data_IF_568255856411
#
_entry.id   IF_568255856411
#
_cell.length_a   1.000
_cell.length_b   1.000
_cell.length_c   1.000
_cell.angle_alpha   90.00
_cell.angle_beta   90.00
_cell.angle_gamma   90.00
#
_symmetry.space_group_name_H-M   'P 1'
#
loop_
_entity.id
_entity.type
_entity.pdbx_description
1 polymer ?
#
# COMPACT_ATOMS: atom_id res chain seq x y z
N UNK A 1 29.52 -6.18 8.20
CA UNK A 1 29.12 -6.19 6.79
C UNK A 1 27.72 -7.60 7.42
N UNK A 2 28.66 -8.27 7.97
CA UNK A 2 28.13 -9.40 8.59
C UNK A 2 26.93 -9.26 9.50
N UNK A 3 27.17 -8.30 10.32
CA UNK A 3 26.13 -7.93 11.31
C UNK A 3 24.56 -7.34 10.83
N UNK A 4 24.86 -6.63 9.59
CA UNK A 4 23.38 -6.16 8.75
C UNK A 4 23.16 -7.34 8.39
N UNK A 5 23.67 -8.37 7.68
CA UNK A 5 23.60 -9.64 6.67
C UNK A 5 22.50 -10.37 8.24
N UNK A 6 23.10 -10.26 9.16
CA UNK A 6 22.15 -11.24 10.57
C UNK A 6 20.69 -10.43 11.04
N UNK A 7 21.28 -9.12 11.10
CA UNK A 7 19.51 -8.24 11.10
C UNK A 7 18.70 -8.69 10.11
N UNK A 8 19.24 -8.14 9.10
CA UNK A 8 18.99 -8.29 8.03
C UNK A 8 17.85 -9.76 7.49
N UNK A 9 18.67 -10.85 8.08
CA UNK A 9 17.49 -12.62 8.25
C UNK A 9 17.11 -12.39 9.41
N UNK A 10 17.48 -12.20 10.80
CA UNK A 10 16.51 -11.78 11.74
C UNK A 10 15.15 -11.45 11.48
N UNK A 11 15.17 -9.93 11.34
CA UNK A 11 14.18 -9.49 10.22
C UNK A 11 13.10 -10.34 9.55
N UNK A 12 13.53 -10.80 8.48
CA UNK A 12 12.94 -11.91 7.20
C UNK A 12 12.58 -13.22 8.04
N UNK A 13 12.90 -13.31 9.20
CA UNK A 13 12.69 -14.43 9.86
C UNK A 13 11.21 -14.03 11.09
N UNK A 14 11.83 -12.86 11.37
CA UNK A 14 10.10 -12.02 12.29
C UNK A 14 8.96 -12.04 11.21
N UNK A 15 8.96 -10.88 10.17
CA UNK A 15 8.14 -11.43 9.02
C UNK A 15 7.70 -12.39 8.88
N UNK A 16 8.44 -13.65 8.39
CA UNK A 16 7.94 -14.76 8.53
C UNK A 16 6.88 -15.35 9.36
N UNK A 17 7.73 -15.29 10.59
CA UNK A 17 6.98 -15.75 11.67
C UNK A 17 5.88 -15.02 12.30
N UNK A 18 5.81 -13.60 12.06
CA UNK A 18 4.40 -12.45 11.95
C UNK A 18 3.31 -13.48 11.03
N UNK A 19 3.69 -13.34 9.95
CA UNK A 19 2.86 -13.57 8.42
C UNK A 19 2.60 -15.50 8.50
N UNK A 20 3.14 -16.41 9.35
CA UNK A 20 3.25 -17.58 9.01
C UNK A 20 1.85 -17.92 9.39
N UNK A 21 1.09 -17.44 11.27
CA UNK A 21 0.09 -17.32 11.52
C UNK A 21 -1.30 -16.70 10.44
N UNK A 22 -0.85 -15.76 9.24
CA UNK A 22 -2.15 -14.93 8.78
C UNK A 22 -2.23 -15.71 7.57
N UNK A 23 -1.39 -17.38 7.39
CA UNK A 23 -2.26 -17.68 6.33
C UNK A 23 -2.82 -18.91 6.65
N UNK A 24 -4.35 -18.69 7.49
CA UNK A 24 -4.88 -19.47 7.95
C UNK A 24 -6.58 -19.05 7.97
N UNK A 25 -6.40 -17.87 7.17
CA UNK A 25 -8.08 -17.60 6.69
C UNK A 25 -7.78 -17.04 4.94
N UNK A 26 -7.82 -17.28 3.99
CA UNK A 26 -7.92 -17.07 2.57
C UNK A 26 -8.84 -15.71 2.03
N UNK A 27 -9.52 -15.78 2.63
CA UNK A 27 -10.58 -14.94 2.59
C UNK A 27 -10.40 -13.40 3.29
N UNK A 28 -10.00 -13.72 4.54
CA UNK A 28 -9.27 -12.09 5.86
C UNK A 28 -7.97 -11.59 5.25
N UNK A 29 -7.43 -12.14 3.94
CA UNK A 29 -5.91 -12.23 4.14
C UNK A 29 -5.36 -10.39 3.23
N UNK A 30 -6.20 -9.95 2.81
CA UNK A 30 -5.27 -8.55 1.98
C UNK A 30 -5.73 -7.36 2.68
N UNK A 31 -4.61 -6.61 2.43
CA UNK A 31 -4.88 -4.97 2.85
C UNK A 31 -4.93 -4.42 1.50
N UNK A 32 -5.87 -3.05 1.82
CA UNK A 32 -5.63 -2.03 0.67
C UNK A 32 -5.22 -1.02 1.67
N UNK A 33 -4.06 -0.50 0.61
CA UNK A 33 -3.21 0.55 1.43
C UNK A 33 -3.44 1.81 0.68
N UNK A 34 -2.97 3.42 1.17
CA UNK A 34 -3.19 4.66 0.03
C UNK A 34 -1.92 5.23 0.70
N UNK A 35 -1.21 5.27 -0.30
CA UNK A 35 0.25 6.47 -0.25
C UNK A 35 -0.06 7.78 -0.67
N UNK A 36 0.25 8.90 0.39
CA UNK A 36 0.33 10.35 -0.27
C UNK A 36 2.09 10.07 -0.93
N UNK A 37 2.40 10.42 -2.10
CA UNK A 37 3.21 10.91 -2.31
C UNK A 37 3.91 12.45 -3.08
N UNK A 38 4.49 12.59 -3.44
CA UNK A 38 5.06 14.00 -3.76
C UNK A 38 3.80 14.77 -4.80
N UNK A 39 4.15 16.39 -5.13
CA UNK A 39 3.76 16.95 -6.05
C UNK A 39 1.95 15.99 -5.61
N UNK A 40 1.38 16.32 -4.68
CA UNK A 40 -0.14 15.98 -4.75
C UNK A 40 -0.61 14.20 -5.06
N UNK A 41 0.13 13.18 -5.28
CA UNK A 41 0.15 12.59 -5.87
C UNK A 41 -0.18 11.32 -5.20
N UNK A 42 -1.01 10.26 -5.58
CA UNK A 42 -1.26 9.29 -4.60
C UNK A 42 -1.28 7.88 -5.36
N UNK A 43 -0.47 6.39 -4.70
CA UNK A 43 -0.73 5.56 -5.31
C UNK A 43 -1.86 4.22 -3.88
N UNK A 44 -2.66 4.12 -4.29
CA UNK A 44 -3.68 2.48 -4.15
C UNK A 44 -2.42 1.39 -4.51
N UNK A 45 -2.37 0.27 -3.29
CA UNK A 45 -2.17 -0.79 -4.02
C UNK A 45 -3.04 -1.67 -2.98
N UNK A 46 -2.61 -2.95 -3.48
CA UNK A 46 -2.89 -4.17 -2.42
C UNK A 46 -2.30 -5.00 -2.26
N UNK A 47 -1.84 -5.63 -0.76
CA UNK A 47 -1.16 -7.28 -0.71
C UNK A 47 -1.64 -7.66 0.45
N UNK A 48 -0.76 -8.75 0.78
CA UNK A 48 -1.21 -9.99 2.01
C UNK A 48 -0.14 -9.71 2.86
N UNK A 49 0.95 -8.84 2.31
CA UNK A 49 1.88 -8.59 3.49
C UNK A 49 2.39 -7.28 3.26
N UNK A 50 1.22 -6.59 3.92
CA UNK A 50 1.88 -4.51 4.28
C UNK A 50 3.23 -4.41 4.80
N UNK A 51 3.78 -4.97 5.80
CA UNK A 51 4.80 -4.18 6.07
C UNK A 51 5.97 -4.88 5.24
N UNK A 52 6.20 -5.78 4.04
CA UNK A 52 7.19 -5.67 3.04
C UNK A 52 6.55 -4.69 2.13
N UNK A 53 5.16 -4.89 1.74
CA UNK A 53 5.17 -3.88 0.28
C UNK A 53 5.26 -2.32 0.86
N UNK A 54 5.31 -1.81 1.99
CA UNK A 54 5.31 -0.75 2.44
C UNK A 54 6.89 -0.77 2.71
N UNK A 55 7.49 -2.00 2.95
CA UNK A 55 9.08 -1.42 3.39
C UNK A 55 9.65 -0.97 1.73
N UNK A 56 9.08 -1.70 0.80
CA UNK A 56 9.62 -1.91 -0.77
C UNK A 56 9.23 -0.54 -1.50
N UNK A 57 8.59 0.01 -1.18
CA UNK A 57 8.08 1.59 -1.54
C UNK A 57 8.34 2.25 -0.76
N UNK A 58 8.93 2.31 0.47
CA UNK A 58 9.63 3.37 0.91
C UNK A 58 11.42 3.58 0.84
N UNK A 59 11.51 2.53 0.33
CA UNK A 59 13.05 2.12 0.52
C UNK A 59 13.48 2.15 -1.75
N UNK A 60 12.46 2.72 -1.87
CA UNK A 60 12.24 2.65 -3.66
C UNK A 60 13.08 1.09 -4.32
N UNK A 61 12.64 -0.22 -3.58
CA UNK A 61 13.39 -1.57 -4.04
C UNK A 61 13.37 -1.55 -5.58
N UNK A 62 13.53 -2.64 -6.16
CA UNK A 62 13.13 -3.08 -7.41
C UNK A 62 11.61 -3.31 -7.75
N UNK A 63 10.99 -3.94 -6.85
CA UNK A 63 9.70 -4.36 -6.43
C UNK A 63 8.52 -3.14 -6.38
N UNK A 64 9.17 -1.63 -6.14
CA UNK A 64 8.56 -0.90 -5.94
C UNK A 64 7.49 -0.58 -7.35
N UNK A 65 6.74 -0.05 -7.24
CA UNK A 65 5.62 0.56 -8.50
C UNK A 65 6.10 1.40 -9.11
N UNK A 66 5.80 1.27 -10.75
CA UNK A 66 6.79 2.56 -11.41
C UNK A 66 6.26 3.75 -11.25
N UNK A 67 4.93 4.13 -10.76
CA UNK A 67 4.62 5.03 -10.12
C UNK A 67 4.95 5.88 -8.96
N UNK A 68 5.12 5.13 -8.16
CA UNK A 68 6.04 5.64 -6.74
C UNK A 68 7.50 5.83 -6.81
N UNK A 69 8.03 5.01 -8.00
CA UNK A 69 9.15 5.01 -8.28
C UNK A 69 9.38 6.93 -8.85
N UNK A 70 8.40 6.95 -9.83
CA UNK A 70 8.45 8.26 -10.81
C UNK A 70 8.22 9.84 -9.92
N UNK A 71 7.16 9.22 -8.84
CA UNK A 71 6.28 10.44 -8.19
C UNK A 71 6.85 10.27 -6.33
N UNK A 72 7.67 9.68 -5.68
CA UNK A 72 8.21 9.44 -4.78
C UNK A 72 9.47 10.35 -4.44
N UNK A 73 10.12 10.17 -3.37
CA UNK A 73 9.46 8.99 -2.19
C UNK A 73 8.16 9.42 -1.52
N UNK A 74 8.00 8.13 -0.91
CA UNK A 74 6.15 8.09 0.12
C UNK A 74 6.07 9.48 1.11
N UNK A 75 5.57 10.33 1.18
CA UNK A 75 5.12 11.81 2.10
C UNK A 75 4.57 10.80 3.26
N UNK A 76 3.48 10.03 2.88
CA UNK A 76 2.62 9.23 3.81
C UNK A 76 2.11 8.20 4.02
N UNK A 77 1.68 7.36 4.65
CA UNK A 77 0.63 6.04 4.43
C UNK A 77 -0.75 6.56 5.17
N UNK A 78 -1.24 6.84 4.03
CA UNK A 78 -2.87 7.81 4.55
C UNK A 78 -3.78 6.88 5.27
N UNK A 79 -3.95 6.18 4.67
CA UNK A 79 -5.04 4.71 5.00
C UNK A 79 -4.64 3.72 4.80
N UNK A 80 -5.14 2.27 5.78
CA UNK A 80 -4.80 0.83 5.43
C UNK A 80 -5.73 0.33 6.23
N UNK A 81 -6.46 -0.25 4.66
CA UNK A 81 -8.05 -1.41 4.91
C UNK A 81 -7.46 -2.55 5.43
N UNK A 82 -8.07 -3.29 6.51
CA UNK A 82 -7.94 -4.57 6.84
C UNK A 82 -9.13 -5.72 6.07
N UNK A 83 -8.89 -6.91 5.56
CA UNK A 83 -10.05 -7.49 5.46
C UNK A 83 -10.14 -7.24 3.90
N UNK A 84 -9.04 -6.57 3.26
CA UNK A 84 -9.71 -6.38 1.86
C UNK A 84 -10.18 -7.02 0.74
N UNK A 85 -11.54 -7.44 0.12
CA UNK A 85 -11.90 -7.58 -0.81
C UNK A 85 -11.43 -7.75 -1.94
N UNK A 86 -11.37 -8.48 -3.11
CA UNK A 86 -11.20 -8.44 -4.92
C UNK A 86 -11.09 -6.91 -5.41
N UNK A 87 -12.36 -5.81 -5.20
CA UNK A 87 -12.66 -4.69 -5.85
C UNK A 87 -12.44 -3.66 -4.58
N UNK A 88 -12.01 -4.23 -3.83
CA UNK A 88 -11.41 -2.78 -2.81
C UNK A 88 -10.55 -1.95 -3.43
N UNK A 89 -9.30 -2.54 -4.03
CA UNK A 89 -8.48 -1.53 -4.91
C UNK A 89 -8.75 -0.69 -5.54
N UNK A 90 -9.52 -1.34 -6.41
CA UNK A 90 -10.02 -0.80 -7.60
C UNK A 90 -10.81 0.70 -6.90
N UNK A 91 -12.26 0.04 -6.02
CA UNK A 91 -12.89 1.55 -5.39
C UNK A 91 -12.05 2.54 -5.20
N UNK A 92 -10.89 2.16 -3.88
CA UNK A 92 -9.87 3.02 -3.67
C UNK A 92 -9.65 4.01 -4.59
N UNK A 93 -9.10 3.38 -5.67
CA UNK A 93 -8.74 4.25 -6.58
C UNK A 93 -9.17 5.11 -7.38
N UNK A 94 -10.70 4.25 -7.59
CA UNK A 94 -11.73 5.31 -7.91
C UNK A 94 -12.19 6.61 -7.35
N UNK A 95 -12.23 6.10 -5.91
CA UNK A 95 -12.46 7.33 -4.76
C UNK A 95 -11.29 8.53 -4.57
N UNK A 96 -10.09 8.00 -5.08
CA UNK A 96 -8.91 8.51 -4.71
C UNK A 96 -9.08 9.94 -6.13
N UNK A 97 -9.09 9.11 -7.49
CA UNK A 97 -9.32 10.02 -8.50
C UNK A 97 -10.33 10.79 -8.81
N UNK A 98 -11.42 10.63 -8.27
CA UNK A 98 -12.39 11.52 -7.99
C UNK A 98 -12.27 12.61 -7.16
N UNK A 99 -11.56 12.61 -6.13
CA UNK A 99 -11.60 13.52 -5.42
C UNK A 99 -10.12 14.19 -5.46
N UNK A 100 -9.24 13.54 -6.02
CA UNK A 100 -7.49 14.31 -6.69
C UNK A 100 -7.31 14.75 -8.33
N UNK A 101 -8.53 14.36 -8.84
CA UNK A 101 -8.31 14.12 -10.02
C UNK A 101 -7.09 12.77 -10.77
N UNK A 102 -8.04 12.16 -11.71
CA UNK A 102 -7.57 10.54 -12.35
C UNK A 102 -6.19 10.77 -12.81
N UNK A 103 -5.24 11.95 -13.16
CA UNK A 103 -4.21 11.96 -13.37
C UNK A 103 -3.06 11.79 -12.24
N UNK A 104 -3.64 12.56 -11.05
CA UNK A 104 -2.79 12.21 -10.07
C UNK A 104 -3.17 10.94 -9.01
N UNK A 105 -3.49 9.66 -9.95
CA UNK A 105 -3.80 8.57 -8.75
C UNK A 105 -3.06 7.51 -9.24
N UNK A 106 -3.09 6.59 -9.12
CA UNK A 106 -2.45 5.56 -9.85
C UNK A 106 -2.66 4.13 -8.66
N UNK A 107 -3.41 2.86 -9.52
CA UNK A 107 -3.80 1.69 -8.42
C UNK A 107 -4.35 0.58 -9.67
N UNK A 108 -4.70 -0.62 -8.72
CA UNK A 108 -5.41 -1.20 -9.55
C UNK A 108 -4.69 -1.91 -11.49
N UNK A 109 -5.83 -1.85 -11.51
CA UNK A 109 -5.85 -2.27 -13.40
C UNK A 109 -5.60 -0.30 -14.11
N UNK A 110 -5.33 0.54 -13.52
CA UNK A 110 -5.18 1.70 -13.82
C UNK A 110 -3.38 1.98 -12.94
N UNK A 111 -2.65 1.35 -13.38
CA UNK A 111 -1.71 1.31 -12.47
C UNK A 111 -0.03 1.89 -13.73
N UNK A 112 -0.61 1.93 -15.30
CA UNK A 112 0.49 2.56 -16.20
C UNK A 112 0.49 3.95 -15.85
N UNK A 113 1.98 4.36 -15.73
CA UNK A 113 2.15 5.84 -15.92
C UNK A 113 1.46 6.65 -16.36
N UNK A 114 0.91 6.18 -17.92
CA UNK A 114 1.13 7.16 -18.83
C UNK A 114 -0.54 7.11 -19.37
N UNK A 115 -1.47 7.13 -18.59
CA UNK A 115 -2.96 6.91 -18.78
C UNK A 115 -3.45 8.18 -19.65
N UNK A 116 -3.80 7.86 -21.20
CA UNK A 116 -4.33 8.77 -22.40
C UNK A 116 -5.89 9.33 -22.07
N UNK A 117 -6.98 8.67 -21.73
CA UNK A 117 -7.93 9.48 -21.17
C UNK A 117 -8.36 8.54 -19.12
N UNK A 118 -9.38 9.12 -18.94
CA UNK A 118 -9.90 9.22 -17.87
C UNK A 118 -10.46 7.84 -17.60
N UNK A 119 -10.43 7.10 -17.06
CA UNK A 119 -11.19 5.44 -16.47
C UNK A 119 -12.28 5.75 -16.77
N UNK A 120 -13.26 4.96 -17.67
CA UNK A 120 -13.91 4.82 -17.48
C UNK A 120 -15.60 5.02 -16.39
N UNK A 121 -14.80 3.87 -15.76
CA UNK A 121 -15.44 3.59 -14.66
C UNK A 121 -15.45 4.62 -13.27
N UNK A 122 -15.01 5.91 -13.85
CA UNK A 122 -15.32 7.03 -13.04
C UNK A 122 -16.39 7.50 -13.38
N UNK A 123 -16.58 7.53 -14.64
CA UNK A 123 -17.86 8.26 -15.13
C UNK A 123 -19.37 7.82 -14.37
N UNK A 124 -19.11 6.41 -13.64
CA UNK A 124 -20.67 6.20 -13.29
C UNK A 124 -19.86 5.94 -11.73
N UNK A 125 -19.18 6.05 -11.50
CA UNK A 125 -18.19 5.99 -9.74
C UNK A 125 -19.31 6.63 -8.90
N UNK A 126 -19.75 5.92 -7.66
CA UNK A 126 -20.58 6.69 -6.90
C UNK A 126 -19.94 5.97 -5.52
N UNK A 127 -19.74 6.77 -4.73
CA UNK A 127 -18.72 6.51 -3.07
C UNK A 127 -19.98 6.69 -2.67
N UNK A 128 -19.78 4.84 -2.28
CA UNK A 128 -20.39 4.62 -1.12
C UNK A 128 -19.87 4.93 0.43
N UNK A 129 -20.51 4.75 1.78
CA UNK A 129 -20.50 5.25 2.68
C UNK A 129 -19.53 4.27 2.95
N UNK A 130 -18.29 4.87 4.12
CA UNK A 130 -17.14 4.57 4.28
C UNK A 130 -17.51 3.26 5.82
N UNK A 131 -18.75 3.18 6.09
CA UNK A 131 -18.74 2.26 7.04
C UNK A 131 -18.88 0.71 6.48
N UNK A 132 -19.05 0.59 5.32
CA UNK A 132 -18.22 -0.98 4.28
C UNK A 132 -16.90 -1.53 4.67
N UNK A 133 -16.12 -0.38 4.98
CA UNK A 133 -15.06 -0.47 5.02
C UNK A 133 -14.00 -0.60 6.47
N UNK A 134 -13.35 -2.41 6.77
CA UNK A 134 -12.46 -2.30 8.47
C UNK A 134 -10.93 -0.90 8.13
N UNK A 135 -10.67 -0.33 8.97
CA UNK A 135 -9.53 0.45 8.89
C UNK A 135 -8.80 0.13 9.85
N UNK A 136 -7.06 0.08 9.28
CA UNK A 136 -6.57 -0.04 10.45
C UNK A 136 -6.74 1.48 11.64
N UNK A 137 -6.40 1.52 12.74
CA UNK A 137 -6.26 2.55 13.70
C UNK A 137 -4.83 3.13 13.26
N UNK A 138 -4.95 4.60 13.99
CA UNK A 138 -4.05 5.52 13.52
C UNK A 138 -2.54 4.71 14.99
N UNK A 139 -3.33 4.06 15.60
CA UNK A 139 -2.18 3.34 16.64
C UNK A 139 -1.56 2.12 16.26
N UNK A 140 -2.46 0.79 15.16
CA UNK A 140 -2.25 -0.02 14.55
C UNK A 140 -1.08 0.48 13.15
N UNK A 141 -1.65 1.68 12.42
CA UNK A 141 -0.80 2.08 11.76
C UNK A 141 0.82 2.42 11.82
N UNK A 142 0.59 2.97 13.49
CA UNK A 142 2.20 3.88 13.69
C UNK A 142 3.08 2.83 13.98
N UNK A 143 2.43 1.29 14.54
CA UNK A 143 2.92 0.31 15.01
C UNK A 143 3.79 -0.15 13.70
N UNK A 144 2.98 -0.31 12.43
CA UNK A 144 3.24 -0.88 11.46
C UNK A 144 4.98 0.00 10.56
N UNK A 145 4.51 1.30 10.80
CA UNK A 145 5.62 2.00 10.39
C UNK A 145 6.64 2.14 11.57
N UNK A 146 6.71 2.10 13.19
CA UNK A 146 7.94 1.71 13.56
C UNK A 146 8.32 0.08 13.42
N UNK A 147 7.59 -0.69 13.06
CA UNK A 147 8.38 -1.53 12.40
C UNK A 147 9.54 -1.59 11.26
N UNK A 148 8.56 -1.01 10.06
CA UNK A 148 9.14 -0.52 8.64
C UNK A 148 10.53 0.14 9.14
N UNK A 149 10.71 1.29 10.21
CA UNK A 149 11.66 1.95 10.56
C UNK A 149 12.87 1.19 11.06
N UNK A 150 12.15 0.13 11.78
CA UNK A 150 13.32 -0.94 12.27
C UNK A 150 14.08 -1.79 11.10
N UNK A 151 12.64 -2.28 10.09
CA UNK A 151 13.63 -3.04 9.10
C UNK A 151 14.43 -2.08 8.42
N UNK A 152 14.25 -0.99 8.10
CA UNK A 152 15.12 -0.25 7.40
C UNK A 152 16.54 0.43 7.89
N UNK A 153 16.26 0.33 8.97
CA UNK A 153 17.89 0.33 9.79
C UNK A 153 19.00 -1.27 9.33
N UNK A 154 18.24 -1.72 9.36
CA UNK A 154 18.81 -2.84 9.33
C UNK A 154 19.18 -3.55 7.78
N UNK A 155 19.07 -2.58 7.13
CA UNK A 155 19.34 -2.72 5.46
C UNK A 155 20.71 -2.32 5.15
#
# INVERSE_FOLDING_TARGET
MEALLLQSAQLQQEIRRTYSGLKKDPDARYYTYVLQLQDGKFYVGNTDNIYQRLLDHIMLTPSTALFVKKHGPVERVVEISKNSYKDHELYKTLQYMTMFGWTNVRGSSYCRTDLMSPPEKLKSFLRNRDGEFTYLSDAEVSQVLEAINTLKAGV
#
